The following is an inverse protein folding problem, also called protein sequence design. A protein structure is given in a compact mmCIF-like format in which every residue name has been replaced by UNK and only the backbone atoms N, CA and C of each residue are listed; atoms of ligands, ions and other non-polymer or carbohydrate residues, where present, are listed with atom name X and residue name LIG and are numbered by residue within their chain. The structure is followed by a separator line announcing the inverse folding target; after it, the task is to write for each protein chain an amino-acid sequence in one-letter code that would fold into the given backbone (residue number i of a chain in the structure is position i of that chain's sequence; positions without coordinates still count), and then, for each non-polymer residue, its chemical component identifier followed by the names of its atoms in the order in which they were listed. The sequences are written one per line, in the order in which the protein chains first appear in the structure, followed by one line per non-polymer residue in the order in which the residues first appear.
data_IF_257043915429
#
_entry.id   IF_257043915429
#
_cell.length_a   1.000
_cell.length_b   1.000
_cell.length_c   1.000
_cell.angle_alpha   90.00
_cell.angle_beta   90.00
_cell.angle_gamma   90.00
#
_symmetry.space_group_name_H-M   'P 1'
#
loop_
_entity.id
_entity.type
_entity.pdbx_description
1 polymer ?
#
# COMPACT_ATOMS: atom_id res chain seq x y z
N UNK A 1 -0.78 20.53 -8.54
CA UNK A 1 0.01 19.93 -6.89
C UNK A 1 1.84 19.16 -7.54
N UNK A 2 2.69 19.74 -6.39
CA UNK A 2 3.78 19.10 -7.21
C UNK A 2 4.06 18.07 -5.61
N UNK A 3 3.68 17.04 -6.32
CA UNK A 3 4.18 15.41 -5.74
C UNK A 3 5.76 14.34 -6.41
N UNK A 4 6.49 14.19 -5.25
CA UNK A 4 7.53 13.83 -5.32
C UNK A 4 7.76 12.41 -5.02
N UNK A 5 8.29 11.76 -5.20
CA UNK A 5 8.21 9.84 -4.62
C UNK A 5 9.82 9.44 -4.17
N UNK A 6 10.54 10.47 -3.91
CA UNK A 6 12.23 9.70 -3.13
C UNK A 6 11.77 8.74 -2.27
N UNK A 7 13.33 7.84 -2.34
CA UNK A 7 13.18 6.70 -1.31
C UNK A 7 13.07 7.21 0.40
N UNK A 8 12.77 6.37 1.11
CA UNK A 8 12.31 6.51 2.54
C UNK A 8 13.66 6.79 3.23
N UNK A 9 13.82 7.10 4.31
CA UNK A 9 15.06 7.82 5.16
C UNK A 9 14.74 6.06 6.07
N UNK A 10 16.08 5.46 6.27
CA UNK A 10 16.31 4.50 7.50
C UNK A 10 14.77 4.90 8.95
N UNK A 11 15.21 6.24 9.49
CA UNK A 11 14.30 6.30 10.41
C UNK A 11 12.83 6.17 10.53
N UNK A 12 12.53 6.41 9.20
CA UNK A 12 10.70 6.36 8.69
C UNK A 12 10.30 4.36 9.04
N UNK A 13 11.09 4.09 9.17
CA UNK A 13 10.88 2.38 8.74
C UNK A 13 9.59 2.06 10.00
N UNK A 14 10.06 2.82 11.38
CA UNK A 14 8.84 2.29 12.49
C UNK A 14 7.90 3.24 12.42
N UNK A 15 7.74 4.43 11.64
CA UNK A 15 6.69 4.76 11.08
C UNK A 15 6.11 4.14 9.84
N UNK A 16 6.32 3.80 9.27
CA UNK A 16 5.59 2.60 8.12
C UNK A 16 5.33 1.39 9.45
N UNK A 17 5.81 0.54 9.87
CA UNK A 17 5.73 -0.21 11.17
C UNK A 17 4.21 0.08 11.44
N UNK A 18 4.05 0.88 12.37
CA UNK A 18 3.22 2.17 12.92
C UNK A 18 1.83 1.74 12.52
N UNK A 19 1.83 1.88 10.93
CA UNK A 19 0.94 1.89 10.21
C UNK A 19 0.25 0.47 9.92
N UNK A 20 1.49 -0.07 9.21
CA UNK A 20 0.80 -1.58 9.14
C UNK A 20 0.40 -2.55 10.30
N UNK A 21 0.56 -2.00 11.66
CA UNK A 21 -0.04 -2.38 13.06
C UNK A 21 -1.10 -1.92 12.88
N UNK A 22 -1.48 -0.91 12.90
CA UNK A 22 -2.75 -0.44 12.98
C UNK A 22 -3.94 -0.66 11.65
N UNK A 23 -3.25 -1.08 10.39
CA UNK A 23 -4.24 -1.87 9.86
C UNK A 23 -4.81 -3.08 10.08
N UNK A 24 -3.90 -4.03 10.38
CA UNK A 24 -4.14 -5.02 10.83
C UNK A 24 -4.78 -5.15 12.25
N UNK A 25 -4.12 -4.37 13.28
CA UNK A 25 -5.48 -3.72 14.38
C UNK A 25 -7.16 -3.41 13.73
N UNK A 26 -6.73 -2.77 13.00
CA UNK A 26 -8.20 -2.14 12.28
C UNK A 26 -8.93 -3.33 11.45
N UNK A 27 -8.55 -4.36 10.83
CA UNK A 27 -9.22 -4.81 9.93
C UNK A 27 -8.95 -6.33 9.84
N UNK A 28 -8.04 -6.69 10.46
CA UNK A 28 -8.08 -8.16 10.64
C UNK A 28 -8.49 -9.17 11.90
N UNK A 29 -8.69 -10.42 11.50
CA UNK A 29 -9.31 -11.42 12.90
C UNK A 29 -8.27 -11.51 13.92
N UNK A 30 -7.97 -10.74 14.91
CA UNK A 30 -7.34 -11.15 15.51
C UNK A 30 -7.27 -12.40 16.20
N UNK A 31 -8.36 -12.70 16.45
CA UNK A 31 -8.51 -14.48 16.89
C UNK A 31 -8.24 -15.26 16.05
N UNK A 32 -8.02 -15.13 15.00
CA UNK A 32 -7.85 -16.13 14.09
C UNK A 32 -6.01 -16.05 13.23
N UNK A 33 -5.20 -15.41 13.87
CA UNK A 33 -3.89 -15.24 13.32
C UNK A 33 -3.21 -15.53 15.03
N UNK A 34 -1.45 -15.64 14.80
CA UNK A 34 -0.71 -15.64 15.71
C UNK A 34 -0.39 -13.59 15.56
N UNK A 35 -0.86 -12.99 16.34
CA UNK A 35 -0.41 -11.33 16.41
C UNK A 35 0.84 -11.20 16.27
N UNK A 36 1.74 -11.76 17.81
CA UNK A 36 2.97 -11.54 17.78
C UNK A 36 4.12 -11.75 16.42
N UNK A 37 3.81 -13.27 15.98
CA UNK A 37 4.32 -13.63 14.64
C UNK A 37 3.84 -12.89 13.51
N UNK A 38 2.52 -12.53 13.39
CA UNK A 38 2.72 -11.66 12.45
C UNK A 38 3.57 -9.96 12.24
N UNK A 39 3.03 -9.52 13.46
CA UNK A 39 3.75 -8.38 13.34
C UNK A 39 5.41 -8.28 13.55
N UNK A 40 5.81 -9.21 13.67
CA UNK A 40 7.36 -9.32 13.92
C UNK A 40 7.70 -10.12 12.15
N UNK A 41 7.28 -10.60 11.17
CA UNK A 41 7.35 -10.99 10.19
C UNK A 41 6.99 -9.18 9.17
N UNK A 42 6.29 -8.33 9.90
CA UNK A 42 5.85 -7.22 9.04
C UNK A 42 7.47 -6.52 9.20
N UNK A 43 7.73 -6.19 10.47
CA UNK A 43 8.87 -5.62 10.67
C UNK A 43 10.13 -5.91 9.93
N UNK A 44 10.22 -7.16 9.82
CA UNK A 44 11.51 -7.68 8.91
C UNK A 44 11.39 -7.63 7.58
N UNK A 45 10.02 -7.46 7.07
CA UNK A 45 9.82 -7.33 5.64
C UNK A 45 9.96 -6.06 5.20
N UNK A 46 9.45 -4.85 6.16
CA UNK A 46 9.84 -3.93 6.28
C UNK A 46 11.41 -2.91 5.83
N UNK A 47 12.22 -3.99 7.36
CA UNK A 47 13.70 -3.53 7.38
C UNK A 47 14.06 -4.30 6.29
N UNK A 48 13.64 -5.37 5.51
CA UNK A 48 14.74 -6.49 4.58
C UNK A 48 14.35 -5.67 3.16
N UNK A 49 12.98 -4.84 2.93
CA UNK A 49 12.70 -4.39 1.50
C UNK A 49 12.55 -2.68 1.62
N UNK A 50 13.23 -2.54 2.36
CA UNK A 50 13.75 -0.66 2.59
C UNK A 50 13.64 0.02 1.51
N UNK A 51 14.40 -0.58 0.44
CA UNK A 51 14.81 -0.02 -0.43
C UNK A 51 13.82 0.15 -1.59
N UNK A 52 12.93 -0.59 -1.59
CA UNK A 52 11.67 -0.96 -2.30
C UNK A 52 10.45 0.14 -1.75
N UNK A 53 10.46 0.72 -0.70
CA UNK A 53 9.66 2.41 -0.05
C UNK A 53 9.89 3.30 -0.80
N UNK A 54 8.85 3.72 -1.30
CA UNK A 54 9.14 5.78 -1.59
C UNK A 54 8.07 6.31 -0.84
N UNK A 55 8.64 7.83 0.05
CA UNK A 55 8.06 8.23 0.39
C UNK A 55 7.05 9.09 -0.74
N UNK A 56 6.35 9.73 -0.34
CA UNK A 56 5.06 10.78 -0.99
C UNK A 56 5.38 12.05 -0.42
N UNK A 57 5.84 12.76 -0.92
CA UNK A 57 6.38 14.26 -0.54
C UNK A 57 5.19 15.32 -1.71
N UNK A 58 4.26 16.22 -0.64
CA UNK A 58 3.65 17.15 -1.71
C UNK A 58 4.19 18.62 -0.96
N UNK A 59 4.86 18.91 -1.71
CA UNK A 59 5.44 20.49 -1.94
C UNK A 59 6.28 20.32 -0.56
N UNK A 60 7.03 19.43 -0.67
CA UNK A 60 8.57 19.13 0.28
C UNK A 60 8.12 18.47 1.37
N UNK A 61 6.45 18.06 2.13
CA UNK A 61 6.50 18.19 3.30
C UNK A 61 6.00 16.25 2.84
N UNK A 62 6.27 15.67 4.06
CA UNK A 62 5.55 13.92 4.15
C UNK A 62 4.63 14.17 4.22
N UNK A 63 3.49 13.34 3.12
CA UNK A 63 2.42 12.79 3.23
C UNK A 63 1.69 11.55 3.35
N UNK A 64 2.70 10.78 2.67
CA UNK A 64 2.82 8.98 2.95
C UNK A 64 3.89 8.79 2.64
N UNK A 65 3.26 6.93 2.05
CA UNK A 65 4.61 6.12 2.25
C UNK A 65 3.96 5.04 1.35
N UNK A 66 4.45 4.13 0.15
CA UNK A 66 4.11 2.81 -0.58
C UNK A 66 5.12 2.30 -0.88
N UNK A 67 5.14 0.88 -1.36
CA UNK A 67 6.17 0.12 -1.87
C UNK A 67 5.84 -0.47 -3.49
N UNK A 68 6.20 -0.46 -4.27
CA UNK A 68 6.15 -0.57 -5.60
C UNK A 68 6.95 -1.56 -5.49
N UNK A 69 7.23 -2.98 -6.29
CA UNK A 69 7.69 -3.77 -6.56
C UNK A 69 7.23 -4.93 -7.54
N UNK A 70 8.22 -5.19 -8.65
CA UNK A 70 7.51 -6.72 -9.02
C UNK A 70 8.18 -8.07 -7.84
N UNK A 71 6.61 -9.03 -8.32
CA UNK A 71 6.38 -10.46 -7.92
C UNK A 71 6.01 -11.04 -8.88
N UNK A 72 6.40 -11.98 -9.45
CA UNK A 72 6.20 -13.15 -9.98
C UNK A 72 5.13 -12.86 -11.58
N UNK A 73 6.37 -11.43 -12.05
CA UNK A 73 6.34 -10.82 -13.44
C UNK A 73 4.90 -9.73 -13.28
N UNK A 74 4.39 -9.50 -12.44
CA UNK A 74 3.58 -8.36 -11.99
C UNK A 74 3.85 -7.67 -11.43
N UNK A 75 3.15 -6.60 -11.45
CA UNK A 75 3.66 -5.60 -10.09
C UNK A 75 2.74 -5.29 -8.82
N UNK A 76 3.29 -5.51 -7.75
CA UNK A 76 2.70 -4.71 -6.40
C UNK A 76 2.78 -3.86 -5.77
N UNK A 77 2.09 -3.19 -5.74
CA UNK A 77 1.61 -2.00 -4.49
C UNK A 77 1.13 -2.66 -3.28
N UNK A 78 2.23 -2.01 -2.71
CA UNK A 78 2.17 -2.65 -0.76
C UNK A 78 2.25 -1.21 0.05
N UNK A 79 1.64 -1.51 1.24
CA UNK A 79 2.07 -0.46 2.10
C UNK A 79 1.60 0.77 1.64
N UNK A 80 0.73 0.74 1.13
CA UNK A 80 0.28 2.54 0.71
C UNK A 80 -0.47 3.09 1.52
N UNK A 81 0.06 4.30 2.12
CA UNK A 81 -0.80 4.93 3.48
C UNK A 81 -0.19 6.67 3.06
N UNK A 82 -1.57 7.38 3.45
CA UNK A 82 -1.66 9.12 3.03
C UNK A 82 -1.74 9.30 4.44
N UNK A 83 -0.73 10.26 5.36
CA UNK A 83 -0.89 10.79 6.25
C UNK A 83 -2.37 11.07 6.36
N UNK A 84 -2.73 11.27 7.75
CA UNK A 84 -4.54 11.77 7.99
C UNK A 84 -4.74 12.81 7.44
N UNK A 85 -3.22 14.04 7.56
CA UNK A 85 -4.32 15.59 7.56
C UNK A 85 -3.74 15.46 6.00
N UNK A 86 -3.26 14.76 5.25
CA UNK A 86 -3.44 14.88 3.76
C UNK A 86 -4.37 14.18 3.04
N UNK A 87 -5.26 13.10 3.91
CA UNK A 87 -6.19 12.80 2.80
C UNK A 87 -6.97 13.65 2.43
N UNK A 88 -7.93 13.26 1.63
CA UNK A 88 -9.40 13.78 0.84
C UNK A 88 -8.87 14.84 -0.11
N UNK A 89 -7.23 14.76 -0.89
CA UNK A 89 -6.58 16.06 -1.52
C UNK A 89 -6.42 14.85 -2.68
N UNK A 90 -6.65 13.59 -3.06
CA UNK A 90 -6.36 13.04 -4.01
C UNK A 90 -4.77 12.33 -4.38
N UNK A 91 -3.97 12.64 -3.27
CA UNK A 91 -2.93 11.94 -3.51
C UNK A 91 -2.72 10.72 -3.88
N UNK A 92 -3.31 9.83 -2.93
CA UNK A 92 -3.58 8.32 -2.97
C UNK A 92 -3.64 8.16 -4.67
N UNK A 93 -4.85 8.90 -5.11
CA UNK A 93 -5.20 8.50 -6.76
C UNK A 93 -3.95 8.95 -7.39
N UNK A 94 -3.26 10.08 -7.16
CA UNK A 94 -1.80 10.51 -8.14
C UNK A 94 -1.15 9.10 -7.91
N UNK A 95 -0.74 8.72 -6.70
CA UNK A 95 0.28 7.76 -6.20
C UNK A 95 -0.19 6.15 -6.93
N UNK A 96 -1.54 6.09 -7.20
CA UNK A 96 -1.93 5.00 -7.79
C UNK A 96 -1.45 4.63 -9.41
N UNK A 97 -2.09 6.19 -10.01
CA UNK A 97 -2.23 6.29 -11.12
C UNK A 97 -0.75 6.74 -11.52
N UNK A 98 0.35 6.97 -10.97
CA UNK A 98 1.68 7.05 -11.51
C UNK A 98 2.49 5.45 -11.58
N UNK A 99 2.09 4.46 -10.50
CA UNK A 99 2.26 2.92 -10.55
C UNK A 99 1.69 2.66 -11.64
N UNK A 100 0.41 2.92 -12.15
CA UNK A 100 -0.25 2.23 -13.14
C UNK A 100 0.33 2.74 -14.77
N UNK A 101 1.17 4.16 -14.55
CA UNK A 101 1.74 4.63 -15.88
C UNK A 101 3.09 4.27 -15.82
N UNK A 102 3.86 3.46 -14.67
CA UNK A 102 5.17 3.47 -14.43
C UNK A 102 5.62 2.03 -15.13
N UNK A 103 4.81 1.17 -15.39
CA UNK A 103 4.22 0.04 -15.89
C UNK A 103 3.48 -0.53 -16.96
N UNK A 104 3.26 -1.77 -17.71
CA UNK A 104 2.46 -2.08 -19.03
C UNK A 104 2.15 -3.50 -18.32
N UNK A 105 2.68 -3.77 -16.81
CA UNK A 105 2.11 -5.09 -16.36
C UNK A 105 1.08 -5.23 -15.55
N UNK A 106 0.91 -6.39 -15.42
CA UNK A 106 -0.83 -6.03 -14.35
C UNK A 106 -0.09 -5.22 -12.72
N UNK A 107 -0.96 -4.78 -12.24
CA UNK A 107 -0.74 -3.75 -11.19
C UNK A 107 -1.93 -4.75 -10.30
N UNK A 108 -1.30 -5.09 -9.02
CA UNK A 108 -2.40 -5.50 -8.00
C UNK A 108 -1.85 -5.20 -6.41
N UNK A 109 -2.66 -5.41 -5.83
CA UNK A 109 -2.83 -5.54 -4.13
C UNK A 109 -3.39 -6.14 -3.43
N UNK A 110 -3.42 -6.39 -2.21
CA UNK A 110 -4.26 -6.90 -1.29
C UNK A 110 -4.18 -5.43 -0.38
N UNK A 111 -6.06 -6.06 -0.28
CA UNK A 111 -6.88 -5.52 0.68
C UNK A 111 -7.75 -5.69 1.33
N UNK A 112 -8.05 -5.33 3.07
CA UNK A 112 -8.95 -6.04 3.90
C UNK A 112 -10.38 -5.86 3.19
N UNK A 113 -10.97 -6.73 3.17
CA UNK A 113 -12.45 -7.16 2.79
C UNK A 113 -13.60 -5.64 3.82
N UNK A 114 -13.07 -5.56 5.14
CA UNK A 114 -13.64 -4.59 6.08
C UNK A 114 -13.05 -3.30 5.89
N UNK A 115 -12.43 -3.01 4.95
CA UNK A 115 -11.68 -1.96 4.36
C UNK A 115 -12.78 -1.36 3.12
N UNK A 116 -13.80 -0.99 3.68
CA UNK A 116 -14.96 -0.54 1.79
C UNK A 116 -14.85 0.69 1.39
N UNK A 117 -14.29 1.55 1.85
CA UNK A 117 -13.39 3.38 1.36
C UNK A 117 -12.81 2.79 0.50
N UNK A 118 -11.37 2.18 1.17
CA UNK A 118 -10.70 1.65 0.35
C UNK A 118 -11.24 0.97 -1.26
N UNK A 119 -11.64 -0.18 -0.85
CA UNK A 119 -12.00 -1.02 -1.91
C UNK A 119 -12.96 0.00 -3.41
N UNK A 120 -13.92 0.64 -2.35
CA UNK A 120 -14.67 1.72 -3.18
C UNK A 120 -13.97 2.89 -4.19
N UNK A 121 -12.86 3.60 -3.57
CA UNK A 121 -11.96 4.30 -3.96
C UNK A 121 -11.06 3.24 -5.15
N UNK A 122 -10.65 1.82 -5.14
CA UNK A 122 -9.96 0.99 -5.59
C UNK A 122 -10.56 0.88 -7.16
N UNK A 123 -12.23 0.74 -7.26
CA UNK A 123 -13.13 -0.07 -8.27
C UNK A 123 -13.21 1.77 -8.80
N UNK A 124 -13.12 2.69 -8.36
CA UNK A 124 -13.37 3.89 -9.12
C UNK A 124 -11.90 4.16 -9.97
N UNK A 125 -10.95 3.67 -9.54
CA UNK A 125 -9.68 3.63 -10.68
C UNK A 125 -9.38 2.81 -11.31
N UNK A 126 -10.59 1.52 -11.61
CA UNK A 126 -10.34 0.51 -12.77
C UNK A 126 -9.83 -0.36 -12.06
N UNK A 127 -9.68 -0.56 -10.86
CA UNK A 127 -8.64 -2.01 -10.47
C UNK A 127 -10.52 -2.74 -9.92
N UNK A 128 -10.15 -3.94 -10.24
CA UNK A 128 -11.67 -5.18 -10.13
C UNK A 128 -11.01 -6.46 -9.18
N UNK A 129 -11.98 -6.59 -8.63
CA UNK A 129 -11.69 -8.26 -7.93
C UNK A 129 -11.31 -9.27 -8.45
N UNK A 130 -10.12 -9.94 -8.15
CA UNK A 130 -9.32 -10.80 -8.73
C UNK A 130 -9.25 -12.11 -8.09
N UNK A 131 -9.15 -12.25 -6.61
CA UNK A 131 -9.26 -13.11 -5.77
C UNK A 131 -9.62 -12.72 -4.41
N UNK A 132 -10.13 -14.37 -4.01
CA UNK A 132 -10.65 -13.77 -1.97
C UNK A 132 -9.42 -14.44 -1.63
N UNK A 133 -8.38 -13.84 -0.23
CA UNK A 133 -7.46 -14.32 -0.01
C UNK A 133 -7.92 -14.79 1.56
N UNK A 134 -8.30 -16.37 2.11
CA UNK A 134 -8.36 -16.49 3.24
C UNK A 134 -10.11 -15.43 3.53
N UNK A 135 -10.39 -15.14 4.96
CA UNK A 135 -11.06 -14.50 5.08
C UNK A 135 -11.67 -12.94 5.10
N UNK A 136 -10.59 -12.47 5.02
CA UNK A 136 -10.34 -10.88 5.67
C UNK A 136 -9.44 -10.09 4.42
N UNK A 137 -8.88 -11.15 3.34
CA UNK A 137 -8.40 -10.18 2.39
C UNK A 137 -8.76 -10.45 0.80
N UNK A 138 -8.77 -9.72 -0.24
CA UNK A 138 -8.72 -9.77 -1.38
C UNK A 138 -7.77 -9.45 -2.32
N UNK A 139 -7.08 -9.78 -3.53
CA UNK A 139 -6.59 -9.14 -4.36
C UNK A 139 -7.91 -8.10 -5.15
N UNK A 140 -7.17 -6.81 -5.57
CA UNK A 140 -7.53 -6.23 -6.89
C UNK A 140 -6.63 -5.72 -7.63
N UNK A 141 -6.50 -5.81 -8.99
CA UNK A 141 -5.75 -5.90 -9.78
C UNK A 141 -6.50 -5.20 -11.66
N UNK A 142 -5.59 -4.91 -12.14
CA UNK A 142 -5.68 -3.96 -12.83
C UNK A 142 -4.42 -3.64 -14.15
N UNK A 143 -4.73 -3.93 -15.54
CA UNK A 143 -3.73 -3.86 -16.32
C UNK A 143 -2.92 -2.36 -16.13
N UNK A 144 -1.27 -2.51 -16.30
CA UNK A 144 -0.56 -1.42 -16.37
C UNK A 144 -0.54 -0.32 -17.32
N UNK A 145 -0.66 1.15 -17.81
CA UNK A 145 -0.98 2.14 -18.26
C UNK A 145 0.49 2.35 -19.51
N UNK A 146 1.53 2.08 -19.31
CA UNK A 146 2.77 2.16 -19.33
C UNK A 146 2.55 1.71 -20.69
#
# INVERSE_FOLDING_TARGET
MNITYPPIKKEEIDTIYAFCKKLIDDYEDLGSIDYDKVLAWVKRKIEKRADEYKRVLMGGDLAGFYRFHEEDGEMEIDDLYILPEYRGMGIGTKVLEKCLYDTDKTVFFYVFTKNERAIKLYKSLGFTERKKVGDTRIIMAQSGRG
#
